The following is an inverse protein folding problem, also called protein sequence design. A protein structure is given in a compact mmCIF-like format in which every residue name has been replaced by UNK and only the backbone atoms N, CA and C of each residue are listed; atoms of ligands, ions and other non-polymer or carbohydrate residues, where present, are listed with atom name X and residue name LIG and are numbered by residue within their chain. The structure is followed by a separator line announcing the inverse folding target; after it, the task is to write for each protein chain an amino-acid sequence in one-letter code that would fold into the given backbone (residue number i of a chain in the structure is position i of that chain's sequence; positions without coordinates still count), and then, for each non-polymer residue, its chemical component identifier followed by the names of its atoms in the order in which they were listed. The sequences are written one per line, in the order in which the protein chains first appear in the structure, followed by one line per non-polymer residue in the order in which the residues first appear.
data_IF_117237261362
#
_entry.id   IF_117237261362
#
_cell.length_a   1.000
_cell.length_b   1.000
_cell.length_c   1.000
_cell.angle_alpha   90.00
_cell.angle_beta   90.00
_cell.angle_gamma   90.00
#
_symmetry.space_group_name_H-M   'P 1'
#
loop_
_entity.id
_entity.type
_entity.pdbx_description
1 polymer ?
#
# COMPACT_ATOMS: atom_id res chain seq x y z
N UNK A 1 29.97 19.94 -13.50
CA UNK A 1 29.18 18.83 -14.83
C UNK A 1 28.46 18.27 -13.74
N UNK A 2 27.00 17.55 -14.34
CA UNK A 2 25.99 17.38 -13.79
C UNK A 2 25.19 17.54 -11.92
N UNK A 3 24.71 18.26 -11.34
CA UNK A 3 23.65 18.29 -10.72
C UNK A 3 22.56 17.21 -11.12
N UNK A 4 22.40 16.13 -10.93
CA UNK A 4 21.91 15.34 -10.76
C UNK A 4 20.59 15.81 -9.53
N UNK A 5 19.57 16.86 -10.40
CA UNK A 5 18.41 16.88 -9.82
C UNK A 5 17.85 15.45 -9.84
N UNK A 6 17.69 15.12 -9.42
CA UNK A 6 16.96 13.45 -9.46
C UNK A 6 15.32 14.29 -9.38
N UNK A 7 14.47 14.23 -10.30
CA UNK A 7 13.01 14.56 -10.16
C UNK A 7 12.52 13.75 -8.80
N UNK A 8 12.01 14.28 -7.60
CA UNK A 8 11.79 13.66 -6.62
C UNK A 8 10.24 13.41 -6.57
N UNK A 9 10.13 12.87 -8.06
CA UNK A 9 8.90 11.83 -7.87
C UNK A 9 8.36 10.60 -7.31
N UNK A 10 7.41 11.16 -6.02
CA UNK A 10 7.36 10.32 -5.31
C UNK A 10 6.87 9.04 -5.64
N UNK A 11 8.30 7.92 -5.25
CA UNK A 11 8.07 6.54 -5.38
C UNK A 11 7.07 6.01 -5.02
N UNK A 12 5.72 5.86 -5.72
CA UNK A 12 4.39 5.39 -5.32
C UNK A 12 4.07 4.22 -5.27
N UNK A 13 4.33 3.41 -4.10
CA UNK A 13 4.56 1.76 -3.54
C UNK A 13 3.62 1.02 -4.45
N UNK A 14 3.95 0.03 -5.32
CA UNK A 14 3.68 -0.72 -6.57
C UNK A 14 3.55 -2.34 -5.60
N UNK A 15 2.69 -3.14 -6.32
CA UNK A 15 2.35 -4.49 -5.75
C UNK A 15 4.07 -5.42 -6.54
N UNK A 16 4.07 -6.05 -5.51
CA UNK A 16 5.75 -6.77 -5.74
C UNK A 16 4.85 -8.56 -4.96
N UNK A 17 4.12 -9.15 -4.97
CA UNK A 17 3.30 -9.92 -4.45
C UNK A 17 1.94 -10.21 -4.49
N UNK A 18 1.15 -10.95 -5.48
CA UNK A 18 -0.69 -10.60 -5.31
C UNK A 18 -0.89 -11.76 -4.75
N UNK A 19 -1.93 -12.21 -4.05
CA UNK A 19 -2.51 -13.93 -3.22
C UNK A 19 -4.12 -13.12 -3.08
N UNK A 20 -4.62 -12.92 -4.61
CA UNK A 20 -5.94 -12.56 -4.55
C UNK A 20 -7.20 -13.93 -3.81
N UNK A 21 -6.63 -15.23 -3.91
CA UNK A 21 -7.17 -16.31 -3.53
C UNK A 21 -6.88 -15.97 -1.80
N UNK A 22 -6.05 -15.36 -0.89
CA UNK A 22 -6.06 -15.05 0.29
C UNK A 22 -6.55 -13.69 0.89
N UNK A 23 -6.87 -12.25 -0.30
CA UNK A 23 -7.29 -11.18 -0.26
C UNK A 23 -6.72 -10.63 0.04
N UNK A 24 -5.23 -10.29 -0.21
CA UNK A 24 -4.08 -9.30 -0.27
C UNK A 24 -3.15 -9.37 -1.10
N UNK A 25 -2.39 -7.81 -1.26
CA UNK A 25 -1.41 -6.93 -1.89
C UNK A 25 -0.40 -7.25 -1.03
N UNK A 26 0.90 -7.47 -1.54
CA UNK A 26 2.11 -7.03 -0.90
C UNK A 26 3.08 -5.61 -1.46
N UNK A 27 3.02 -4.31 -1.32
CA UNK A 27 4.18 -3.66 -1.58
C UNK A 27 5.40 -3.59 -1.52
N UNK A 28 5.54 -3.31 -2.74
CA UNK A 28 7.25 -2.68 -2.73
C UNK A 28 8.00 -2.42 -1.28
N UNK A 29 7.58 -1.30 -0.31
CA UNK A 29 7.98 -0.76 0.78
C UNK A 29 7.20 -1.85 2.28
N UNK A 30 7.13 -2.89 2.22
CA UNK A 30 6.16 -4.01 2.66
C UNK A 30 5.24 -3.67 3.20
N UNK A 31 4.42 -2.70 3.23
CA UNK A 31 2.65 -2.86 2.95
C UNK A 31 2.08 -4.07 2.67
N UNK A 32 1.15 -4.94 3.63
CA UNK A 32 -0.17 -5.36 2.76
C UNK A 32 -1.05 -5.11 2.71
N UNK A 33 -1.63 -4.71 1.60
CA UNK A 33 -2.84 -4.47 1.23
C UNK A 33 -4.13 -5.58 1.48
N UNK A 34 -4.87 -5.18 1.99
CA UNK A 34 -6.32 -6.56 1.88
C UNK A 34 -7.30 -6.00 1.25
N UNK A 35 -7.70 -6.97 0.37
CA UNK A 35 -8.91 -6.43 -0.30
C UNK A 35 -10.09 -5.59 0.27
N UNK A 36 -10.51 -5.24 1.53
CA UNK A 36 -11.26 -4.78 2.22
C UNK A 36 -10.73 -2.92 2.32
N UNK A 37 -9.92 -2.51 1.81
CA UNK A 37 -8.85 -1.55 1.54
C UNK A 37 -8.23 -1.36 3.11
N UNK A 38 -8.20 -2.18 4.06
CA UNK A 38 -7.36 -2.45 5.00
C UNK A 38 -5.79 -2.84 4.80
N UNK A 39 -4.63 -1.86 5.81
CA UNK A 39 -3.96 -2.24 5.61
C UNK A 39 -2.77 -2.84 6.65
N UNK A 40 -2.13 -3.11 5.86
CA UNK A 40 -0.81 -3.92 7.58
C UNK A 40 0.32 -2.91 6.81
N UNK A 41 1.01 -2.47 8.28
CA UNK A 41 2.20 -1.45 7.76
C UNK A 41 3.13 -2.89 8.03
N UNK A 42 5.08 -2.49 7.51
CA UNK A 42 5.94 -3.01 7.82
C UNK A 42 6.34 -3.19 9.37
N UNK A 43 5.95 -2.51 9.86
CA UNK A 43 5.99 -2.08 10.88
C UNK A 43 4.82 -2.90 12.41
N UNK A 44 3.93 -3.66 11.75
CA UNK A 44 3.29 -4.35 12.08
C UNK A 44 2.00 -3.50 12.52
N UNK A 45 1.85 -2.35 12.10
CA UNK A 45 0.73 -1.77 12.86
C UNK A 45 -0.32 -1.96 11.57
N UNK A 46 -1.85 -1.94 12.60
CA UNK A 46 -2.82 -2.18 11.59
C UNK A 46 -3.53 -0.75 11.27
N UNK A 47 -3.90 -0.37 9.78
CA UNK A 47 -4.68 0.40 9.54
C UNK A 47 -5.66 -0.21 8.81
N UNK A 48 -7.07 0.13 9.49
CA UNK A 48 -8.41 -0.13 9.69
C UNK A 48 -9.09 0.33 8.30
N UNK A 49 -9.65 -0.54 7.19
CA UNK A 49 -10.65 0.21 5.91
C UNK A 49 -11.32 1.30 6.19
N UNK A 50 -11.11 2.60 5.31
CA UNK A 50 -12.06 3.71 5.52
C UNK A 50 -13.55 3.25 4.86
N UNK A 51 -13.93 2.77 5.57
CA UNK A 51 -15.56 2.28 5.62
C UNK A 51 -16.04 3.58 4.87
N UNK A 52 -16.89 3.44 4.07
CA UNK A 52 -17.95 4.00 3.14
C UNK A 52 -18.58 3.80 4.38
N UNK A 53 -19.52 4.92 4.75
CA UNK A 53 -19.81 5.07 5.92
C UNK A 53 -21.83 4.36 5.07
N UNK A 54 -22.09 3.71 5.26
CA UNK A 54 -23.69 2.64 4.55
C UNK A 54 -24.47 3.79 5.10
N UNK A 55 -25.13 4.67 4.56
CA UNK A 55 -26.40 5.25 5.54
C UNK A 55 -27.36 4.01 5.72
N UNK A 56 -27.69 3.97 7.11
CA UNK A 56 -29.28 3.06 6.83
C UNK A 56 -29.92 3.38 6.72
#
# INVERSE_FOLDING_TARGET
MCSHDVPETPVHAHVVAAHPEQGWNLLCDGTIVFDDCGELLPDGRVVAPVGRLVAA
#
